data_IF_316243180525
#
_entry.id   IF_316243180525
#
_cell.length_a   1.000
_cell.length_b   1.000
_cell.length_c   1.000
_cell.angle_alpha   90.00
_cell.angle_beta   90.00
_cell.angle_gamma   90.00
#
_symmetry.space_group_name_H-M   'P 1'
#
loop_
_entity.id
_entity.type
_entity.pdbx_description
1 polymer ?
#
# COMPACT_ATOMS: atom_id res chain seq x y z
N UNK A 1 -8.56 4.81 3.32
CA UNK A 1 -8.23 5.89 3.92
C UNK A 1 -9.17 6.08 5.61
N UNK A 2 -10.39 6.19 5.37
CA UNK A 2 -11.04 6.68 6.37
C UNK A 2 -10.76 5.62 7.74
N UNK A 3 -10.84 4.09 7.11
CA UNK A 3 -10.78 3.33 8.37
C UNK A 3 -9.51 3.51 8.99
N UNK A 4 -8.27 3.81 7.70
CA UNK A 4 -6.89 3.91 8.37
C UNK A 4 -6.27 5.28 9.06
N UNK A 5 -7.09 6.09 9.42
CA UNK A 5 -7.28 7.30 10.48
C UNK A 5 -8.32 6.88 11.42
N UNK A 6 -9.22 6.31 11.22
CA UNK A 6 -10.18 6.13 12.74
C UNK A 6 -9.43 4.86 13.21
N UNK A 7 -8.89 4.16 12.22
CA UNK A 7 -7.95 2.97 13.52
C UNK A 7 -6.34 3.98 14.28
N UNK A 8 -6.16 4.31 13.57
CA UNK A 8 -4.84 5.39 14.01
C UNK A 8 -5.45 6.39 14.90
N UNK A 9 -6.47 6.97 15.07
CA UNK A 9 -7.40 7.31 16.05
C UNK A 9 -7.94 6.63 17.38
N UNK A 10 -8.14 5.44 16.88
CA UNK A 10 -8.18 4.75 18.04
C UNK A 10 -7.36 3.93 18.86
N UNK A 11 -6.04 3.87 18.16
CA UNK A 11 -5.02 2.76 18.59
C UNK A 11 -3.84 3.97 18.96
N UNK A 12 -3.86 5.47 18.95
CA UNK A 12 -3.37 6.72 19.04
C UNK A 12 -2.03 6.59 18.18
N UNK A 13 -2.24 5.99 17.21
CA UNK A 13 -0.64 6.34 16.12
C UNK A 13 -0.96 7.55 15.76
N UNK A 14 0.32 7.98 15.43
CA UNK A 14 0.69 9.53 15.02
C UNK A 14 0.11 9.38 13.47
N UNK A 15 -1.21 10.47 13.64
CA UNK A 15 -0.67 10.79 12.12
C UNK A 15 -1.33 12.31 11.64
N UNK A 16 -1.39 12.59 10.46
CA UNK A 16 -2.13 13.89 9.80
C UNK A 16 -2.34 14.02 8.79
N UNK A 17 -3.66 14.69 8.78
CA UNK A 17 -4.44 14.79 7.19
C UNK A 17 -3.72 16.28 6.41
N UNK A 18 -3.08 16.29 6.26
CA UNK A 18 -1.60 17.55 5.52
C UNK A 18 -2.21 17.68 4.09
N UNK A 19 -2.98 16.81 3.64
CA UNK A 19 -3.40 16.78 1.79
C UNK A 19 -1.73 16.46 1.02
N UNK A 20 -2.37 16.99 -0.31
CA UNK A 20 -1.20 16.61 -1.34
C UNK A 20 -1.18 16.82 -2.20
N UNK A 21 -0.51 18.04 -2.61
CA UNK A 21 -0.14 18.84 -4.09
C UNK A 21 0.22 17.88 -5.00
N UNK A 22 -0.44 17.76 -6.15
CA UNK A 22 0.14 16.64 -7.36
C UNK A 22 0.25 17.76 -8.35
N UNK A 23 1.93 17.97 -8.55
CA UNK A 23 2.44 19.31 -9.53
C UNK A 23 2.73 18.62 -10.68
N UNK A 24 1.99 19.12 -11.65
CA UNK A 24 2.59 19.66 -12.93
C UNK A 24 3.81 20.61 -13.52
N UNK A 25 5.31 20.24 -13.35
CA UNK A 25 6.50 21.11 -13.72
C UNK A 25 6.72 21.49 -15.06
N UNK A 26 5.60 20.94 -16.19
CA UNK A 26 5.73 21.54 -17.43
C UNK A 26 4.43 21.43 -18.17
N UNK A 27 4.34 22.22 -19.14
CA UNK A 27 2.68 22.07 -19.84
C UNK A 27 2.22 21.05 -20.51
N UNK A 28 2.99 19.87 -20.84
CA UNK A 28 2.68 18.69 -21.19
C UNK A 28 1.81 17.97 -20.02
N UNK A 29 2.53 18.17 -18.57
CA UNK A 29 2.01 17.06 -17.60
C UNK A 29 0.83 18.27 -17.34
N UNK A 30 -0.08 19.31 -17.67
CA UNK A 30 -1.47 19.74 -17.50
C UNK A 30 -2.64 18.78 -17.74
N UNK A 31 -1.94 17.88 -19.01
CA UNK A 31 -3.47 17.05 -19.35
C UNK A 31 -3.16 15.67 -18.51
N UNK A 32 -2.39 15.64 -17.93
CA UNK A 32 -2.02 14.15 -16.47
C UNK A 32 -2.61 14.36 -15.48
N UNK A 33 -2.94 16.19 -15.55
CA UNK A 33 -3.31 16.76 -14.08
C UNK A 33 -5.41 16.41 -14.53
N UNK A 34 -5.78 16.56 -15.21
CA UNK A 34 -6.86 16.59 -16.01
C UNK A 34 -7.64 14.80 -16.18
N UNK A 35 -6.65 13.97 -16.91
CA UNK A 35 -7.06 12.47 -16.57
C UNK A 35 -6.94 11.99 -14.80
N UNK A 36 -5.94 12.16 -14.25
CA UNK A 36 -5.73 11.79 -13.07
C UNK A 36 -7.12 12.79 -11.99
N UNK A 37 -7.65 14.01 -12.43
CA UNK A 37 -8.83 14.29 -12.14
C UNK A 37 -10.17 13.68 -12.47
N UNK A 38 -10.39 13.53 -13.44
CA UNK A 38 -11.33 13.11 -14.16
C UNK A 38 -11.65 11.19 -13.54
N UNK A 39 -10.44 10.35 -13.36
CA UNK A 39 -10.19 9.06 -12.78
C UNK A 39 -10.82 8.90 -11.53
N UNK A 40 -10.19 10.30 -10.64
CA UNK A 40 -10.92 10.43 -9.45
C UNK A 40 -12.17 10.94 -9.04
N UNK A 41 -13.15 11.20 -9.87
CA UNK A 41 -14.32 11.94 -9.99
C UNK A 41 -14.98 9.84 -10.26
N UNK A 42 -14.58 9.94 -11.19
CA UNK A 42 -14.81 8.06 -11.87
C UNK A 42 -15.16 7.14 -10.61
N UNK A 43 -13.97 7.31 -9.90
CA UNK A 43 -13.47 6.18 -8.84
C UNK A 43 -14.19 6.71 -7.36
N UNK A 44 -15.09 8.11 -7.74
CA UNK A 44 -16.49 8.52 -6.34
C UNK A 44 -15.90 9.13 -5.18
N UNK A 45 -14.22 9.89 -5.58
CA UNK A 45 -13.71 10.93 -5.04
C UNK A 45 -14.25 12.27 -4.95
N UNK A 46 -15.64 12.52 -4.65
CA UNK A 46 -16.40 13.83 -4.80
C UNK A 46 -16.62 13.96 -3.23
N UNK A 47 -17.31 15.86 -3.60
CA UNK A 47 -17.62 16.60 -2.17
C UNK A 47 -16.41 16.68 -1.15
N UNK A 48 -16.25 16.87 -0.31
CA UNK A 48 -15.57 16.99 0.74
C UNK A 48 -14.04 17.09 0.81
N UNK A 49 -13.88 15.40 -0.01
CA UNK A 49 -12.95 14.84 -0.54
C UNK A 49 -12.22 15.07 -1.90
N UNK A 50 -13.17 15.68 -2.46
CA UNK A 50 -13.01 16.09 -4.12
C UNK A 50 -11.40 16.68 -4.07
N UNK A 51 -10.66 16.24 -5.46
CA UNK A 51 -9.77 16.74 -5.89
C UNK A 51 -9.87 18.19 -6.58
N UNK A 52 -9.50 19.13 -6.18
CA UNK A 52 -9.31 20.49 -6.76
C UNK A 52 -8.32 20.88 -7.77
N UNK A 53 -8.62 21.75 -9.15
CA UNK A 53 -7.50 21.98 -9.49
C UNK A 53 -6.91 23.25 -8.98
N UNK A 54 -6.13 23.61 -8.98
CA UNK A 54 -5.32 24.61 -8.65
C UNK A 54 -4.40 25.46 -9.89
N UNK A 55 -4.58 26.26 -9.85
CA UNK A 55 -3.57 27.41 -10.81
C UNK A 55 -2.29 27.09 -9.54
N UNK A 56 -0.66 27.94 -10.63
CA UNK A 56 0.24 27.97 -9.98
C UNK A 56 0.23 28.90 -9.25
N UNK A 57 -0.49 29.84 -8.97
CA UNK A 57 -0.14 30.84 -7.65
C UNK A 57 -0.86 30.15 -6.88
N UNK A 58 -2.01 29.46 -6.65
CA UNK A 58 -2.59 29.02 -5.65
C UNK A 58 -1.91 27.77 -4.85
N UNK A 59 -0.94 27.31 -5.80
CA UNK A 59 -0.31 26.36 -5.51
C UNK A 59 1.05 26.49 -4.50
N UNK A 60 1.90 27.81 -5.16
CA UNK A 60 2.57 28.56 -4.87
C UNK A 60 1.79 29.24 -3.38
N UNK A 61 0.89 29.76 -3.32
CA UNK A 61 0.54 30.37 -2.13
C UNK A 61 0.02 29.50 -0.88
N UNK A 62 0.31 27.96 -1.02
CA UNK A 62 0.47 26.64 -0.32
C UNK A 62 1.73 26.64 0.19
N UNK A 63 2.67 26.14 -0.81
CA UNK A 63 4.19 25.67 -0.44
C UNK A 63 5.04 26.59 -1.47
N UNK A 64 5.51 27.91 -0.57
CA UNK A 64 6.10 28.94 -1.52
C UNK A 64 7.10 28.35 -2.26
N UNK A 65 8.07 26.85 -2.05
CA UNK A 65 9.04 26.82 -2.53
C UNK A 65 8.90 25.59 -3.63
N UNK A 66 7.52 25.52 -3.92
CA UNK A 66 7.21 24.58 -5.19
C UNK A 66 7.38 25.44 -6.16
N UNK A 67 7.86 24.69 -7.43
CA UNK A 67 7.39 25.07 -8.76
C UNK A 67 6.76 24.43 -9.51
N UNK A 68 5.30 25.18 -10.19
CA UNK A 68 4.75 24.10 -11.23
C UNK A 68 4.15 25.32 -12.17
N UNK A 69 3.87 24.71 -13.57
CA UNK A 69 2.69 24.96 -13.92
C UNK A 69 0.94 25.08 -13.86
N UNK A 70 0.64 24.32 -12.63
CA UNK A 70 -0.40 23.88 -12.32
C UNK A 70 -0.60 22.67 -11.53
N UNK A 71 -1.56 22.23 -10.58
CA UNK A 71 -1.69 21.31 -9.88
C UNK A 71 -3.00 20.82 -9.37
N UNK A 72 -3.04 19.60 -8.82
CA UNK A 72 -4.20 19.00 -7.97
C UNK A 72 -3.69 19.11 -6.48
N UNK A 73 -4.89 19.51 -6.25
CA UNK A 73 -4.78 19.32 -4.34
C UNK A 73 -5.27 18.42 -3.77
N UNK A 74 -5.24 17.27 -3.13
CA UNK A 74 -5.57 16.19 -2.38
C UNK A 74 -6.39 16.63 -1.00
N UNK A 75 -6.94 17.18 -0.66
CA UNK A 75 -7.54 17.35 0.44
C UNK A 75 -7.47 16.36 1.98
N UNK A 76 -7.53 15.30 1.40
CA UNK A 76 -7.87 13.59 2.18
C UNK A 76 -7.06 12.98 2.65
N UNK A 77 -6.06 13.32 2.00
CA UNK A 77 -4.44 12.77 2.07
C UNK A 77 -3.72 12.94 3.38
N UNK A 78 -2.57 12.36 3.59
CA UNK A 78 -1.38 13.20 4.61
C UNK A 78 -0.67 11.85 4.92
N UNK A 79 0.04 12.27 6.01
CA UNK A 79 1.48 11.28 6.58
C UNK A 79 0.81 10.51 7.54
N UNK A 80 1.18 9.65 7.85
CA UNK A 80 0.93 8.33 9.35
C UNK A 80 2.04 8.42 9.70
N UNK A 81 2.46 7.79 10.84
CA UNK A 81 3.75 7.13 11.38
C UNK A 81 3.49 5.71 11.40
N UNK A 82 4.41 5.01 10.49
CA UNK A 82 4.80 3.78 9.88
C UNK A 82 4.91 2.93 11.04
N UNK A 83 6.07 3.00 11.90
CA UNK A 83 6.57 2.16 12.51
C UNK A 83 5.25 2.04 13.89
N UNK A 84 4.54 3.13 14.37
CA UNK A 84 3.64 3.19 15.38
C UNK A 84 2.03 2.10 14.86
N UNK A 85 2.15 2.71 13.51
CA UNK A 85 1.03 1.60 12.68
C UNK A 85 1.02 0.16 13.20
N UNK A 86 2.84 -0.28 12.38
CA UNK A 86 2.63 -1.39 12.46
C UNK A 86 2.89 -1.86 13.96
N UNK A 87 3.28 -1.51 15.02
CA UNK A 87 3.42 -1.95 16.17
C UNK A 87 1.93 -2.25 16.41
N UNK A 88 1.09 -1.11 16.60
CA UNK A 88 -0.43 -1.04 16.70
C UNK A 88 -0.61 -2.69 16.20
N UNK A 89 -0.84 -2.65 15.13
CA UNK A 89 -0.81 -3.78 14.55
C UNK A 89 -1.12 -5.27 14.57
N UNK A 90 0.51 -5.31 14.90
CA UNK A 90 1.09 -6.35 15.69
C UNK A 90 0.53 -6.60 16.99
N UNK A 91 0.55 -5.60 17.76
CA UNK A 91 -0.38 -5.92 18.63
C UNK A 91 -1.75 -6.17 19.07
N UNK A 92 -2.70 -5.99 18.03
CA UNK A 92 -3.59 -6.40 18.11
C UNK A 92 -4.47 -7.86 17.28
N UNK A 93 -3.25 -8.54 16.32
CA UNK A 93 -2.92 -9.66 15.88
C UNK A 93 -2.71 -10.20 17.31
N UNK A 94 -1.43 -10.26 17.72
CA UNK A 94 -1.06 -11.14 19.15
C UNK A 94 -2.06 -11.02 20.16
N UNK A 95 -2.57 -9.88 20.46
CA UNK A 95 -3.87 -10.09 21.16
C UNK A 95 -4.96 -10.83 21.04
N UNK A 96 -5.34 -11.26 19.29
CA UNK A 96 -6.07 -12.36 18.71
C UNK A 96 -5.44 -13.32 18.85
N UNK A 97 -4.23 -13.69 19.29
CA UNK A 97 -3.68 -14.98 18.68
C UNK A 97 -2.65 -15.25 17.62
N UNK A 98 -2.69 -14.57 17.09
CA UNK A 98 -1.74 -14.49 16.23
C UNK A 98 0.06 -14.97 16.77
N UNK A 99 0.92 -15.23 15.71
CA UNK A 99 2.40 -15.09 15.99
C UNK A 99 2.97 -14.65 14.76
N UNK A 100 4.07 -13.76 15.38
CA UNK A 100 5.06 -13.15 14.70
C UNK A 100 6.41 -14.30 15.23
N UNK A 101 6.77 -15.04 13.76
CA UNK A 101 7.92 -15.71 13.82
C UNK A 101 8.87 -14.49 12.50
N UNK A 102 10.13 -13.76 13.20
CA UNK A 102 11.42 -13.21 12.80
C UNK A 102 12.13 -14.44 12.58
N UNK A 103 12.89 -13.64 11.35
CA UNK A 103 14.24 -14.43 10.71
C UNK A 103 14.26 -15.76 10.80
N UNK A 104 12.51 -15.60 9.73
CA UNK A 104 12.41 -17.06 9.60
C UNK A 104 11.81 -17.09 7.98
N UNK A 105 13.53 -16.85 7.21
CA UNK A 105 13.04 -16.69 5.75
C UNK A 105 11.79 -18.25 5.38
N UNK A 106 11.07 -18.19 4.66
CA UNK A 106 10.23 -19.20 3.97
C UNK A 106 10.87 -19.52 2.20
N UNK A 107 11.52 -20.21 2.01
CA UNK A 107 12.22 -21.06 0.82
C UNK A 107 11.53 -21.14 0.02
N UNK A 108 10.54 -21.83 0.42
CA UNK A 108 9.52 -22.58 -0.66
C UNK A 108 8.33 -23.15 0.10
N UNK A 109 7.95 -24.30 -1.20
CA UNK A 109 7.01 -25.18 -0.22
C UNK A 109 6.33 -26.15 -0.70
N UNK A 110 5.16 -26.77 -0.85
CA UNK A 110 4.31 -27.74 -1.52
C UNK A 110 3.47 -27.51 -1.57
N UNK A 111 2.12 -27.75 -2.20
CA UNK A 111 0.92 -27.93 -2.38
C UNK A 111 0.58 -29.60 -1.90
N UNK A 112 0.10 -30.09 -0.90
CA UNK A 112 -0.07 -31.58 -0.63
C UNK A 112 -1.42 -31.88 -1.32
N UNK A 113 -1.40 -33.32 -1.74
CA UNK A 113 -2.38 -33.88 -2.17
C UNK A 113 -3.46 -34.17 -1.44
N UNK A 114 -3.20 -33.78 -0.11
CA UNK A 114 -4.78 -33.38 0.50
C UNK A 114 -5.66 -31.97 1.02
N UNK A 115 -4.85 -31.29 0.05
CA UNK A 115 -5.00 -29.70 0.35
C UNK A 115 -4.34 -28.69 0.73
N UNK A 116 -3.39 -29.46 1.85
CA UNK A 116 -3.02 -28.46 2.82
C UNK A 116 -1.48 -28.30 2.02
N UNK A 117 -0.60 -27.32 3.09
CA UNK A 117 0.42 -26.40 2.33
C UNK A 117 1.47 -26.59 3.03
N UNK A 118 2.76 -27.54 2.59
CA UNK A 118 3.99 -27.59 3.39
C UNK A 118 4.57 -26.35 2.90
N UNK A 119 5.12 -25.29 4.03
CA UNK A 119 6.29 -24.85 3.92
C UNK A 119 7.63 -24.69 4.39
N UNK A 120 8.78 -24.54 3.66
CA UNK A 120 10.11 -24.70 4.31
C UNK A 120 10.71 -23.86 4.37
N UNK A 121 11.18 -23.78 6.20
CA UNK A 121 12.10 -22.65 6.20
C UNK A 121 13.82 -23.32 6.59
N UNK A 122 14.52 -22.33 7.17
CA UNK A 122 15.90 -23.18 7.26
C UNK A 122 16.22 -24.30 7.88
N UNK A 123 15.21 -23.64 9.46
CA UNK A 123 15.15 -24.41 10.86
C UNK A 123 14.06 -25.51 10.69
N UNK A 124 12.73 -25.52 10.43
CA UNK A 124 11.59 -26.27 10.28
C UNK A 124 11.26 -26.17 9.15
N UNK A 125 9.67 -27.45 9.39
CA UNK A 125 9.23 -27.45 7.82
C UNK A 125 7.36 -26.56 8.37
N UNK A 126 6.47 -26.11 8.25
CA UNK A 126 5.57 -25.85 8.68
C UNK A 126 4.23 -25.76 7.80
N UNK A 127 2.99 -26.56 8.54
CA UNK A 127 1.86 -27.20 7.64
C UNK A 127 1.09 -25.99 7.99
N UNK A 128 0.38 -25.68 6.90
CA UNK A 128 -0.89 -24.77 6.78
C UNK A 128 -2.13 -25.00 6.49
N UNK A 129 -3.26 -24.94 6.59
CA UNK A 129 -4.53 -24.88 5.30
C UNK A 129 -4.36 -24.02 4.66
N UNK A 130 -3.87 -22.44 4.67
CA UNK A 130 -4.08 -21.52 3.82
C UNK A 130 -2.67 -20.45 4.31
N UNK A 131 -2.19 -20.27 3.26
CA UNK A 131 -0.93 -19.35 3.13
C UNK A 131 -1.16 -18.02 1.99
N UNK A 132 -1.09 -16.94 2.87
CA UNK A 132 -1.04 -15.71 1.83
C UNK A 132 0.49 -14.80 1.87
N UNK A 133 0.43 -14.88 0.54
CA UNK A 133 1.97 -14.56 0.46
C UNK A 133 1.73 -12.79 0.11
N UNK A 134 2.82 -12.11 1.35
CA UNK A 134 2.76 -10.71 1.59
C UNK A 134 4.41 -10.36 0.99
N UNK A 135 5.02 -10.93 0.31
CA UNK A 135 6.56 -10.37 0.54
C UNK A 135 6.82 -9.30 -0.61
N UNK A 136 6.04 -8.76 -0.81
CA UNK A 136 6.08 -7.45 -1.69
C UNK A 136 6.83 -7.56 -2.83
N UNK A 137 7.46 -6.89 -2.92
CA UNK A 137 8.88 -7.46 -4.33
C UNK A 137 9.18 -8.61 -4.86
N UNK A 138 9.41 -9.62 -3.62
CA UNK A 138 9.24 -10.74 -3.52
C UNK A 138 8.15 -11.89 -3.78
N UNK A 139 6.97 -11.27 -3.81
CA UNK A 139 6.34 -12.39 -3.94
C UNK A 139 6.03 -13.47 -5.17
N UNK A 140 6.30 -12.68 -6.40
CA UNK A 140 6.40 -14.01 -7.44
C UNK A 140 7.45 -14.80 -7.47
N UNK A 141 8.83 -14.98 -6.86
CA UNK A 141 9.57 -15.43 -6.71
C UNK A 141 9.03 -16.26 -5.58
N UNK A 142 8.76 -15.92 -4.17
CA UNK A 142 8.16 -16.97 -3.58
C UNK A 142 7.10 -17.95 -4.01
N UNK A 143 6.21 -17.22 -4.93
CA UNK A 143 5.14 -18.28 -5.36
C UNK A 143 5.49 -19.30 -6.31
N UNK A 144 6.78 -18.99 -7.05
CA UNK A 144 7.05 -19.92 -7.87
C UNK A 144 8.18 -20.92 -7.53
N UNK A 145 8.51 -20.95 -6.17
CA UNK A 145 9.02 -21.97 -5.26
C UNK A 145 8.13 -22.56 -4.33
N UNK A 146 6.84 -22.54 -4.25
CA UNK A 146 6.02 -23.50 -4.12
C UNK A 146 5.43 -24.42 -5.32
N UNK A 147 5.94 -25.70 -5.02
CA UNK A 147 5.41 -26.69 -5.90
C UNK A 147 4.50 -27.24 -5.75
N UNK A 148 3.33 -27.31 -7.02
CA UNK A 148 2.10 -27.33 -7.59
C UNK A 148 1.53 -26.43 -7.63
N UNK A 149 1.78 -25.28 -7.17
CA UNK A 149 1.30 -24.12 -7.49
C UNK A 149 1.11 -23.81 -9.13
N UNK A 150 -0.07 -22.95 -9.37
CA UNK A 150 -0.15 -22.47 -10.53
C UNK A 150 0.67 -21.76 -11.26
N UNK A 151 1.63 -21.65 -12.21
CA UNK A 151 2.87 -20.65 -12.91
C UNK A 151 2.11 -19.97 -13.52
N UNK A 152 0.67 -20.57 -14.41
CA UNK A 152 0.04 -19.20 -15.21
C UNK A 152 -0.30 -18.24 -14.32
N UNK A 153 -0.79 -18.07 -12.65
CA UNK A 153 -0.91 -17.05 -12.10
C UNK A 153 0.01 -16.37 -11.46
N UNK A 154 1.13 -16.77 -11.60
CA UNK A 154 2.49 -15.70 -11.07
C UNK A 154 2.25 -14.28 -11.72
N UNK A 155 2.18 -13.27 -11.10
CA UNK A 155 2.49 -12.14 -11.94
C UNK A 155 3.67 -11.63 -12.75
N UNK A 156 4.62 -11.46 -13.75
CA UNK A 156 6.04 -11.12 -14.03
C UNK A 156 6.20 -9.82 -12.58
N UNK A 157 7.06 -9.79 -12.67
CA UNK A 157 8.11 -8.95 -11.98
C UNK A 157 8.72 -8.19 -12.62
N UNK A 158 8.14 -6.40 -12.63
CA UNK A 158 8.90 -5.37 -13.04
C UNK A 158 9.38 -4.35 -12.06
N UNK A 159 10.66 -4.22 -12.15
CA UNK A 159 11.24 -3.46 -11.20
C UNK A 159 11.61 -2.19 -12.16
N UNK A 160 11.19 -0.84 -11.41
CA UNK A 160 11.57 0.74 -11.83
C UNK A 160 12.85 1.01 -11.69
#
# INVERSE_FOLDING_TARGET
>A
RRMLYEYCKERGVEHKQCGKLIVATSVAQLEELQKILAVSQKNGLVGPEALKLLSPEEAIGMEPQVRCTGALYSPSTGIVNSHELMLALLADAEGSGAMLALKTPVNGGELMSDGRILLRTPEMEIECDEFVICSGLAAPRLASQICGFRKDLIPISRFA
#
